data_IF_481499480437
#
_entry.id   IF_481499480437
#
_cell.length_a   1.000
_cell.length_b   1.000
_cell.length_c   1.000
_cell.angle_alpha   90.00
_cell.angle_beta   90.00
_cell.angle_gamma   90.00
#
_symmetry.space_group_name_H-M   'P 1'
#
loop_
_entity.id
_entity.type
_entity.pdbx_description
1 polymer ?
#
# COMPACT_ATOMS: atom_id res chain seq x y z
N UNK A 1 -4.37 -1.02 -2.66
CA UNK A 1 -5.05 0.75 -2.89
C UNK A 1 -3.52 1.49 -3.12
N UNK A 2 -2.41 1.96 -2.64
CA UNK A 2 -1.51 2.81 -2.99
C UNK A 2 -0.88 2.69 -4.37
N UNK A 3 -0.54 0.84 -5.24
CA UNK A 3 -0.17 0.94 -6.46
C UNK A 3 -1.13 0.96 -7.29
N UNK A 4 -2.75 1.54 -6.99
CA UNK A 4 -3.71 1.86 -7.87
C UNK A 4 -3.66 2.95 -9.23
N UNK A 5 -4.11 2.52 -10.49
CA UNK A 5 -4.06 3.68 -11.07
C UNK A 5 -4.84 5.05 -10.45
N UNK A 6 -5.96 4.70 -9.69
CA UNK A 6 -6.46 6.24 -8.97
C UNK A 6 -5.57 6.70 -8.15
N UNK A 7 -4.94 5.92 -7.20
CA UNK A 7 -4.44 6.81 -6.35
C UNK A 7 -2.96 7.21 -6.77
N UNK A 8 -2.36 6.56 -8.08
CA UNK A 8 -0.92 7.19 -9.04
C UNK A 8 -1.26 8.30 -8.94
N UNK A 9 -2.37 8.44 -9.84
CA UNK A 9 -2.79 9.77 -10.45
C UNK A 9 -3.03 10.75 -10.10
N UNK A 10 -3.97 10.67 -9.30
CA UNK A 10 -4.54 11.72 -8.01
C UNK A 10 -3.49 12.03 -7.03
N UNK A 11 -2.14 11.83 -6.96
CA UNK A 11 -0.94 11.88 -6.04
C UNK A 11 -0.10 11.99 -7.10
N UNK A 12 -0.13 12.05 -7.81
CA UNK A 12 1.40 12.05 -8.95
C UNK A 12 2.44 12.84 -8.45
N UNK A 13 3.49 12.80 -8.53
CA UNK A 13 4.83 13.27 -8.01
C UNK A 13 4.90 13.55 -6.51
N UNK A 14 4.19 12.70 -5.33
CA UNK A 14 4.15 12.60 -4.26
C UNK A 14 3.77 11.84 -3.62
N UNK A 15 4.13 10.35 -4.76
CA UNK A 15 4.43 8.79 -4.03
C UNK A 15 5.91 8.63 -3.99
N UNK A 16 5.50 7.85 -2.75
CA UNK A 16 6.88 7.34 -2.52
C UNK A 16 7.49 6.07 -3.28
N UNK A 17 8.65 5.71 -3.58
CA UNK A 17 9.28 4.44 -4.49
C UNK A 17 9.61 3.29 -3.09
N UNK A 18 9.13 2.16 -3.19
CA UNK A 18 10.02 1.25 -2.14
C UNK A 18 10.46 0.28 -2.94
N UNK A 19 12.05 0.40 -2.60
CA UNK A 19 13.19 0.22 -3.73
C UNK A 19 14.48 -0.73 -2.83
N UNK A 20 14.94 -2.12 -2.91
CA UNK A 20 16.21 -2.13 -2.12
C UNK A 20 17.40 -1.88 -3.39
N UNK A 21 17.02 -1.08 -4.39
CA UNK A 21 17.79 -0.27 -5.83
C UNK A 21 18.52 0.83 -5.35
N UNK A 22 18.14 1.98 -4.44
CA UNK A 22 18.35 3.40 -4.40
C UNK A 22 19.76 3.78 -5.05
N UNK A 23 20.62 2.82 -4.26
CA UNK A 23 22.11 3.63 -4.46
C UNK A 23 22.84 3.02 -6.26
N UNK A 24 21.81 1.26 -6.32
CA UNK A 24 22.25 1.11 -7.37
C UNK A 24 22.00 2.30 -8.88
N UNK A 25 20.58 2.42 -8.53
CA UNK A 25 20.11 3.56 -9.44
C UNK A 25 21.43 5.10 -9.78
N UNK A 26 21.57 5.17 -8.48
CA UNK A 26 22.83 6.05 -8.50
C UNK A 26 24.46 5.62 -9.00
N UNK A 27 24.84 4.52 -8.64
CA UNK A 27 25.62 3.96 -9.59
C UNK A 27 25.81 3.94 -10.58
N UNK A 28 24.04 3.30 -11.76
CA UNK A 28 24.17 3.50 -12.96
C UNK A 28 24.47 4.81 -13.24
N UNK A 29 23.62 6.23 -13.03
CA UNK A 29 24.15 7.39 -13.55
C UNK A 29 25.75 7.81 -13.27
N UNK A 30 26.71 6.95 -12.73
CA UNK A 30 28.20 6.99 -12.44
C UNK A 30 28.56 6.49 -13.55
N UNK A 31 28.49 4.95 -14.00
CA UNK A 31 29.00 4.18 -15.00
C UNK A 31 28.28 4.64 -16.51
N UNK A 32 26.79 5.73 -16.56
CA UNK A 32 26.61 6.15 -18.08
C UNK A 32 26.95 7.26 -18.00
N UNK A 33 28.13 8.37 -17.05
CA UNK A 33 28.72 8.79 -17.27
C UNK A 33 30.91 8.30 -17.38
N UNK A 34 30.78 6.96 -17.40
CA UNK A 34 32.02 6.91 -17.75
C UNK A 34 32.37 6.10 -16.22
N UNK A 35 32.38 6.10 -15.42
CA UNK A 35 32.66 5.69 -14.23
C UNK A 35 32.82 4.39 -13.99
N UNK A 36 34.53 3.55 -13.81
CA UNK A 36 34.19 1.86 -13.70
C UNK A 36 33.51 1.38 -13.01
N UNK A 37 32.59 0.40 -13.33
CA UNK A 37 31.09 -0.07 -12.53
C UNK A 37 31.91 -0.63 -10.69
N UNK A 38 33.09 -0.45 -10.43
CA UNK A 38 33.90 -1.06 -9.24
C UNK A 38 33.82 -0.27 -8.31
N UNK A 39 34.23 1.42 -9.34
CA UNK A 39 34.61 2.37 -8.61
C UNK A 39 32.81 2.94 -8.68
N UNK A 40 32.23 2.69 -9.34
CA UNK A 40 30.75 3.38 -9.36
C UNK A 40 30.09 3.05 -7.60
N UNK A 41 29.92 1.64 -7.49
CA UNK A 41 29.70 0.82 -6.18
C UNK A 41 30.60 1.60 -4.77
N UNK A 42 31.68 1.37 -5.08
CA UNK A 42 32.42 2.24 -4.10
C UNK A 42 31.77 3.48 -3.80
N UNK A 43 31.62 4.66 -5.05
CA UNK A 43 31.50 5.94 -4.84
C UNK A 43 30.33 5.92 -3.87
N UNK A 44 28.99 4.89 -3.88
CA UNK A 44 27.73 5.23 -3.53
C UNK A 44 27.44 4.69 -2.69
N UNK A 45 28.75 4.02 -1.82
CA UNK A 45 28.37 2.96 -0.81
C UNK A 45 28.47 3.74 1.01
N UNK A 46 28.17 5.18 0.92
CA UNK A 46 27.73 6.16 1.43
C UNK A 46 26.33 6.64 1.63
N UNK A 47 25.66 6.28 0.46
CA UNK A 47 24.39 6.59 -0.60
C UNK A 47 23.96 5.60 0.26
N UNK A 48 23.87 4.19 0.02
CA UNK A 48 23.52 2.80 0.39
C UNK A 48 23.51 2.59 1.74
N UNK A 49 23.93 2.99 2.51
CA UNK A 49 24.48 2.74 4.23
C UNK A 49 23.47 4.11 4.32
N UNK A 50 23.30 4.99 3.59
CA UNK A 50 21.94 6.53 4.81
C UNK A 50 20.80 5.61 4.57
N UNK A 51 20.14 4.67 3.82
CA UNK A 51 18.91 4.14 3.90
C UNK A 51 18.95 2.83 4.23
N UNK A 52 20.11 1.84 4.10
CA UNK A 52 19.69 0.65 5.08
C UNK A 52 21.02 -0.13 4.85
N UNK A 53 21.07 -1.09 5.38
CA UNK A 53 22.40 -2.33 5.29
C UNK A 53 22.82 -2.38 4.02
N UNK A 54 24.55 -2.18 3.48
CA UNK A 54 24.35 -2.82 2.34
C UNK A 54 24.50 -4.10 1.84
N UNK A 55 24.06 -4.74 0.94
CA UNK A 55 24.27 -6.44 0.81
C UNK A 55 26.05 -6.74 0.60
N UNK A 56 26.34 -7.37 0.71
CA UNK A 56 27.68 -8.35 0.81
C UNK A 56 27.90 -9.43 -0.05
N UNK A 57 27.83 -9.46 -1.29
CA UNK A 57 27.81 -10.83 -1.94
C UNK A 57 29.30 -10.64 -2.49
N UNK A 58 30.43 -11.47 -2.05
CA UNK A 58 32.23 -11.60 -2.91
C UNK A 58 31.85 -12.27 -3.91
N UNK A 59 30.60 -13.13 -4.87
CA UNK A 59 30.54 -13.64 -5.53
C UNK A 59 29.30 -13.55 -6.78
N UNK A 60 29.05 -12.43 -6.36
CA UNK A 60 28.17 -11.67 -7.17
C UNK A 60 28.06 -11.88 -8.70
N UNK A 61 26.89 -12.35 -9.22
CA UNK A 61 27.32 -11.68 -10.88
C UNK A 61 26.98 -10.72 -11.26
N UNK A 62 25.87 -9.64 -10.73
CA UNK A 62 26.09 -8.64 -11.09
C UNK A 62 26.55 -7.35 -10.28
N UNK A 63 27.72 -6.66 -10.81
CA UNK A 63 28.51 -5.71 -10.48
C UNK A 63 28.20 -4.89 -9.73
N UNK A 64 27.07 -4.46 -9.29
CA UNK A 64 26.34 -3.54 -8.98
C UNK A 64 25.20 -3.86 -7.71
N UNK A 65 25.56 -5.49 -7.70
CA UNK A 65 25.00 -5.87 -6.37
C UNK A 65 24.98 -5.45 -5.20
N UNK A 66 26.28 -5.05 -4.72
CA UNK A 66 26.92 -4.57 -3.33
C UNK A 66 26.90 -2.81 -3.47
N UNK A 67 25.84 -2.61 -4.45
CA UNK A 67 25.30 -1.05 -4.50
C UNK A 67 23.51 -1.19 -3.88
N UNK A 68 22.97 -2.67 -3.53
CA UNK A 68 21.75 -2.65 -2.85
C UNK A 68 21.85 -2.74 -1.53
N UNK A 69 20.42 -2.67 -0.70
CA UNK A 69 20.58 -2.17 0.62
C UNK A 69 19.98 -4.10 0.58
N UNK A 70 20.19 -4.96 1.78
CA UNK A 70 19.52 -5.84 2.52
C UNK A 70 18.34 -6.15 2.49
N UNK A 71 17.31 -4.61 2.84
CA UNK A 71 16.08 -3.99 3.36
C UNK A 71 15.85 -3.31 1.74
N UNK A 72 14.09 -3.24 2.01
CA UNK A 72 13.57 -2.34 1.24
C UNK A 72 13.47 -1.23 1.95
N UNK A 73 13.83 -0.12 1.30
CA UNK A 73 13.78 1.34 1.66
C UNK A 73 12.31 1.82 1.04
N UNK A 74 11.82 2.71 1.77
CA UNK A 74 10.64 3.31 1.50
C UNK A 74 11.25 5.09 1.44
N UNK A 75 11.21 5.62 0.14
CA UNK A 75 11.90 7.00 -0.20
C UNK A 75 11.02 7.62 -1.01
N UNK A 76 10.80 9.10 -0.17
CA UNK A 76 10.21 9.94 -1.33
C UNK A 76 10.68 10.22 -2.72
N UNK A 77 9.90 11.08 -3.70
CA UNK A 77 10.40 11.77 -4.72
C UNK A 77 11.38 12.80 -4.51
N UNK A 78 11.70 13.33 -3.80
CA UNK A 78 12.30 14.58 -3.10
C UNK A 78 13.74 14.02 -2.76
N UNK A 79 13.78 13.18 -1.71
CA UNK A 79 14.74 11.48 -1.37
C UNK A 79 15.53 10.92 -3.16
N UNK A 80 14.37 10.55 -3.77
CA UNK A 80 15.62 10.52 -4.84
C UNK A 80 15.78 10.91 -5.75
N UNK A 81 15.37 12.21 -6.27
CA UNK A 81 15.82 13.62 -6.67
C UNK A 81 17.47 14.31 -6.08
N UNK A 82 17.16 13.93 -4.74
CA UNK A 82 18.35 14.44 -3.76
C UNK A 82 19.78 13.53 -4.25
N UNK A 83 19.21 12.14 -4.37
CA UNK A 83 20.48 10.67 -4.53
C UNK A 83 21.10 11.17 -6.13
N UNK A 84 19.89 11.54 -6.91
CA UNK A 84 20.13 11.19 -8.66
C UNK A 84 21.21 12.30 -9.07
N UNK A 85 20.77 13.52 -8.04
CA UNK A 85 21.46 14.88 -8.47
C UNK A 85 22.82 14.93 -7.15
N UNK A 86 22.92 13.94 -6.42
CA UNK A 86 24.13 13.66 -6.02
C UNK A 86 24.89 12.99 -6.74
N UNK A 87 24.33 11.72 -7.53
CA UNK A 87 24.98 10.76 -8.39
C UNK A 87 25.62 11.67 -9.36
N UNK A 88 25.01 12.45 -9.81
CA UNK A 88 25.40 13.26 -11.03
C UNK A 88 26.50 14.60 -10.18
N UNK A 89 26.60 14.93 -9.40
CA UNK A 89 27.91 15.63 -9.02
C UNK A 89 29.41 14.90 -8.58
N UNK A 90 28.82 13.91 -8.38
CA UNK A 90 29.93 12.77 -8.04
C UNK A 90 30.42 12.26 -9.44
N UNK A 91 29.82 12.05 -10.06
CA UNK A 91 30.64 11.64 -11.96
C UNK A 91 31.39 12.81 -12.16
N UNK A 92 31.04 14.21 -11.91
CA UNK A 92 31.66 15.30 -12.57
C UNK A 92 32.91 15.35 -11.79
N UNK A 93 32.65 15.57 -10.17
CA UNK A 93 34.00 15.28 -9.46
C UNK A 93 34.83 14.48 -9.31
N UNK A 94 34.47 12.84 -9.71
CA UNK A 94 34.69 11.52 -9.63
C UNK A 94 35.53 11.36 -8.32
N UNK A 95 34.73 11.60 -7.54
CA UNK A 95 35.48 11.39 -5.71
C UNK A 95 34.05 10.25 -5.65
N UNK A 96 34.18 9.62 -4.40
CA UNK A 96 33.04 8.94 -3.51
C UNK A 96 32.23 10.13 -2.66
N UNK A 97 31.18 9.81 -2.45
CA UNK A 97 29.80 10.26 -1.54
C UNK A 97 30.67 10.62 0.34
N UNK A 98 30.64 11.96 0.27
CA UNK A 98 30.81 11.89 2.03
C UNK A 98 29.68 11.53 2.49
N UNK A 99 29.79 11.37 3.84
CA UNK A 99 28.79 11.21 5.07
C UNK A 99 27.97 12.31 5.03
N UNK A 100 28.40 13.38 5.26
CA UNK A 100 27.74 14.81 5.43
C UNK A 100 26.47 14.79 4.00
N UNK A 101 27.21 14.58 2.87
CA UNK A 101 26.48 14.64 1.08
C UNK A 101 25.12 13.67 1.52
N UNK A 102 25.60 12.66 2.16
CA UNK A 102 24.84 11.44 2.23
C UNK A 102 23.73 11.62 3.13
N UNK A 103 23.99 12.25 4.07
CA UNK A 103 23.13 12.45 5.61
C UNK A 103 21.97 13.51 5.37
N UNK A 104 22.25 14.26 3.96
CA UNK A 104 21.53 15.63 3.70
C UNK A 104 20.22 14.57 2.47
N UNK A 105 20.32 13.43 2.11
CA UNK A 105 19.35 12.83 1.33
C UNK A 105 18.07 12.78 1.82
N UNK A 106 18.11 12.25 3.47
CA UNK A 106 16.68 12.16 4.09
C UNK A 106 15.87 13.33 4.80
N UNK A 107 16.23 14.58 4.51
CA UNK A 107 16.03 15.88 4.96
C UNK A 107 14.70 15.81 4.20
N UNK A 108 14.33 15.53 3.13
CA UNK A 108 12.83 16.29 2.69
C UNK A 108 11.75 14.78 2.65
N UNK A 109 11.54 14.18 3.64
CA UNK A 109 10.94 12.82 3.53
C UNK A 109 9.43 12.73 3.40
N UNK A 110 8.80 13.53 2.44
CA UNK A 110 7.65 13.96 1.89
C UNK A 110 7.30 13.46 0.82
N UNK A 111 6.46 12.45 1.60
CA UNK A 111 5.59 11.42 0.25
C UNK A 111 4.23 10.85 0.94
N UNK A 112 3.02 10.71 -0.07
CA UNK A 112 2.03 10.64 0.89
C UNK A 112 1.46 9.21 1.57
N UNK A 113 1.83 8.41 0.98
CA UNK A 113 1.95 6.85 1.14
C UNK A 113 2.93 6.67 2.36
N UNK A 114 4.37 7.27 2.16
CA UNK A 114 5.02 7.21 3.92
C UNK A 114 4.54 8.13 4.99
N UNK A 115 3.75 9.14 4.86
CA UNK A 115 2.68 10.03 5.78
C UNK A 115 1.48 8.83 6.24
N UNK A 116 1.31 7.95 5.11
CA UNK A 116 -0.07 7.19 5.37
C UNK A 116 0.48 5.88 6.33
N UNK A 117 1.30 5.28 5.99
CA UNK A 117 1.37 4.50 6.10
C UNK A 117 3.44 3.55 6.83
N UNK A 118 3.35 5.20 7.30
CA UNK A 118 4.87 5.23 8.10
C UNK A 118 5.84 4.71 6.91
N UNK A 119 7.27 4.40 7.96
CA UNK A 119 8.58 4.24 7.14
C UNK A 119 9.63 4.33 8.58
N UNK A 120 10.10 2.70 8.46
CA UNK A 120 11.08 1.98 9.37
C UNK A 120 12.16 2.20 8.56
N UNK A 121 13.35 2.83 9.37
CA UNK A 121 14.90 3.29 9.21
C UNK A 121 15.48 2.70 9.99
N UNK A 122 16.09 1.18 10.53
CA UNK A 122 16.22 0.59 11.23
C UNK A 122 17.76 1.18 12.04
N UNK A 123 18.63 1.61 10.94
CA UNK A 123 19.91 2.16 11.30
C UNK A 123 20.26 3.57 11.98
N UNK A 124 18.35 4.00 11.45
CA UNK A 124 18.46 5.66 11.51
C UNK A 124 17.49 5.99 12.20
N UNK A 125 16.61 5.49 13.60
CA UNK A 125 15.33 5.63 13.78
C UNK A 125 14.83 7.34 13.76
N UNK A 126 15.97 8.36 14.12
CA UNK A 126 15.54 9.71 13.84
C UNK A 126 14.59 9.94 12.72
N UNK A 127 14.82 9.66 11.71
CA UNK A 127 14.02 9.27 9.89
C UNK A 127 12.89 8.60 9.82
N UNK A 128 12.36 8.11 11.28
CA UNK A 128 11.19 7.36 10.71
C UNK A 128 9.91 8.17 11.01
N UNK A 129 8.83 7.83 10.26
CA UNK A 129 7.93 7.98 10.05
C UNK A 129 6.65 7.33 10.80
N UNK A 130 6.32 7.78 11.84
CA UNK A 130 4.92 6.81 12.14
C UNK A 130 3.72 7.14 11.04
N UNK A 131 2.60 5.88 10.87
CA UNK A 131 2.14 5.77 10.41
C UNK A 131 0.73 6.68 10.71
N UNK A 132 0.09 7.70 9.74
CA UNK A 132 -1.21 7.93 10.61
C UNK A 132 -2.17 7.27 10.03
N UNK A 133 -2.31 6.19 9.43
CA UNK A 133 -3.50 5.43 9.07
C UNK A 133 -2.66 4.10 8.82
N UNK A 134 -4.35 3.02 9.70
CA UNK A 134 -4.84 1.96 10.22
C UNK A 134 -5.78 1.34 9.24
N UNK A 135 -5.00 0.19 8.60
CA UNK A 135 -5.88 -0.67 8.00
C UNK A 135 -5.62 -1.86 8.44
N UNK A 136 -7.14 -2.75 8.92
CA UNK A 136 -7.47 -3.82 9.50
C UNK A 136 -7.10 -4.64 8.14
N UNK A 137 -6.90 -5.96 8.90
CA UNK A 137 -7.09 -7.16 7.60
C UNK A 137 -8.28 -7.59 7.21
N UNK A 138 -9.30 -7.54 5.80
CA UNK A 138 -10.45 -7.26 5.63
C UNK A 138 -10.64 -9.20 5.83
N UNK A 139 -12.10 -9.57 6.59
CA UNK A 139 -12.53 -10.87 6.50
C UNK A 139 -14.29 -11.16 6.52
N UNK A 140 -14.34 -12.52 6.16
CA UNK A 140 -15.86 -12.52 6.01
C UNK A 140 -16.15 -12.42 6.92
N UNK A 141 -17.63 -11.95 6.44
CA UNK A 141 -19.24 -11.81 7.96
C UNK A 141 -20.21 -12.68 8.36
N UNK A 142 -19.44 -13.99 7.52
CA UNK A 142 -20.43 -15.24 7.52
C UNK A 142 -19.42 -16.45 6.74
N UNK A 143 -19.59 -17.37 7.68
CA UNK A 143 -19.32 -19.07 7.37
C UNK A 143 -18.75 -18.78 5.90
N UNK A 144 -18.02 -19.29 5.36
CA UNK A 144 -17.28 -19.04 3.67
C UNK A 144 -16.75 -20.60 3.40
N UNK A 145 -17.50 -21.72 2.61
CA UNK A 145 -16.63 -22.66 2.12
C UNK A 145 -15.66 -22.42 1.19
N UNK A 146 -14.34 -23.20 1.25
CA UNK A 146 -13.55 -23.08 -0.07
C UNK A 146 -13.69 -24.12 -0.70
N UNK A 147 -14.02 -23.99 -2.13
CA UNK A 147 -14.42 -24.76 -3.13
C UNK A 147 -12.99 -25.50 -3.74
N UNK A 148 -12.89 -26.59 -4.11
CA UNK A 148 -11.56 -26.76 -4.61
C UNK A 148 -11.70 -27.19 -6.41
N UNK A 149 -11.48 -26.20 -6.83
CA UNK A 149 -11.28 -26.26 -8.44
C UNK A 149 -10.28 -26.98 -9.17
N UNK A 150 -10.64 -28.48 -9.85
CA UNK A 150 -10.23 -29.11 -10.34
C UNK A 150 -9.63 -28.66 -12.05
N UNK A 151 -8.74 -28.17 -12.31
CA UNK A 151 -8.56 -27.94 -13.66
C UNK A 151 -7.58 -28.59 -14.71
N UNK A 152 -7.53 -28.77 -15.95
CA UNK A 152 -6.73 -29.63 -16.71
C UNK A 152 -6.09 -28.48 -17.53
N UNK A 153 -4.91 -28.61 -17.93
CA UNK A 153 -4.21 -27.85 -19.43
C UNK A 153 -4.11 -28.92 -20.62
N UNK A 154 -4.59 -29.00 -21.36
CA UNK A 154 -5.00 -29.42 -22.74
C UNK A 154 -3.48 -29.31 -23.89
N UNK A 155 -2.82 -30.33 -24.24
CA UNK A 155 -1.95 -30.76 -25.37
C UNK A 155 -2.68 -30.12 -26.98
N UNK A 156 -2.76 -28.97 -27.27
CA UNK A 156 -3.45 -29.72 -28.45
C UNK A 156 -2.82 -30.11 -29.40
N UNK A 157 -1.79 -30.76 -29.67
CA UNK A 157 -1.15 -31.29 -30.61
C UNK A 157 -1.13 -33.08 -30.55
N UNK A 158 -1.37 -33.06 -29.41
CA UNK A 158 -1.57 -34.34 -28.92
C UNK A 158 -3.14 -35.52 -29.51
N UNK A 159 -2.66 -36.41 -30.00
CA UNK A 159 -3.87 -37.00 -31.31
C UNK A 159 -4.51 -37.58 -29.89
N UNK A 160 -5.67 -37.60 -30.18
CA UNK A 160 -6.51 -38.43 -29.07
C UNK A 160 -6.78 -40.16 -29.19
N UNK A 161 -6.00 -40.12 -29.81
CA UNK A 161 -5.67 -42.17 -29.47
C UNK A 161 -4.75 -42.50 -28.39
N UNK A 162 -4.33 -42.01 -27.78
CA UNK A 162 -3.05 -42.22 -26.99
C UNK A 162 -3.79 -42.18 -25.53
N UNK A 163 -3.99 -41.02 -24.66
CA UNK A 163 -4.74 -41.07 -23.35
C UNK A 163 -5.18 -39.36 -23.70
N UNK A 164 -6.10 -38.86 -23.13
CA UNK A 164 -7.42 -37.78 -22.97
C UNK A 164 -6.79 -36.40 -22.92
N UNK A 165 -5.69 -36.31 -23.83
CA UNK A 165 -5.01 -35.00 -24.37
C UNK A 165 -4.62 -34.17 -23.06
N UNK A 166 -4.80 -34.54 -21.88
CA UNK A 166 -4.29 -33.78 -20.23
C UNK A 166 -3.06 -33.42 -20.38
N UNK A 167 -1.91 -32.48 -20.82
CA UNK A 167 -0.95 -32.64 -20.28
C UNK A 167 -0.46 -32.09 -18.72
N UNK A 168 -1.56 -31.52 -18.00
CA UNK A 168 -1.31 -31.04 -16.89
C UNK A 168 -2.73 -31.38 -15.61
N UNK A 169 -2.64 -31.64 -14.48
CA UNK A 169 -3.67 -31.68 -13.80
C UNK A 169 -3.71 -30.53 -12.55
N UNK A 170 -4.48 -29.84 -11.77
CA UNK A 170 -4.04 -28.65 -11.29
C UNK A 170 -5.67 -28.85 -10.18
N UNK A 171 -5.27 -28.40 -9.13
CA UNK A 171 -5.93 -27.88 -7.73
C UNK A 171 -5.86 -26.97 -7.58
N UNK A 172 -6.89 -25.74 -7.52
CA UNK A 172 -6.70 -24.43 -6.29
C UNK A 172 -8.69 -24.33 -6.22
N UNK A 173 -7.98 -23.84 -4.65
CA UNK A 173 -9.20 -23.59 -3.69
C UNK A 173 -9.79 -22.12 -4.18
N UNK A 174 -11.16 -21.86 -3.92
CA UNK A 174 -11.53 -20.38 -3.90
C UNK A 174 -13.29 -20.71 -3.01
N UNK A 175 -13.15 -19.31 -2.75
CA UNK A 175 -14.36 -18.53 -2.33
C UNK A 175 -15.12 -17.75 -2.23
N UNK A 176 -16.20 -17.31 -1.75
CA UNK A 176 -16.68 -16.15 -2.25
C UNK A 176 -17.38 -15.61 -0.57
N UNK A 177 -17.22 -14.11 0.01
CA UNK A 177 -17.81 -13.54 1.23
C UNK A 177 -17.92 -12.20 0.95
N UNK A 178 -19.44 -12.33 1.31
CA UNK A 178 -18.79 -9.93 2.23
C UNK A 178 -18.12 -10.12 3.09
N UNK A 179 -16.91 -9.19 2.79
CA UNK A 179 -15.68 -8.92 3.59
C UNK A 179 -16.45 -7.02 4.28
N UNK A 180 -15.83 -7.27 5.74
CA UNK A 180 -15.66 -6.18 6.49
C UNK A 180 -14.15 -6.14 6.15
N UNK A 181 -14.09 -4.08 5.93
CA UNK A 181 -12.35 -3.62 6.21
C UNK A 181 -12.75 -2.57 6.91
N UNK A 182 -11.72 -2.57 8.03
CA UNK A 182 -11.64 -1.47 8.95
C UNK A 182 -10.37 -0.88 8.14
N UNK A 183 -10.73 0.50 8.52
CA UNK A 183 -9.56 1.87 8.08
C UNK A 183 -9.51 3.04 9.25
N UNK A 184 -8.54 3.14 9.96
CA UNK A 184 -8.53 4.63 10.84
C UNK A 184 -7.57 5.37 10.30
N UNK A 185 -7.97 7.02 10.14
CA UNK A 185 -7.19 7.70 9.50
C UNK A 185 -6.82 9.15 11.00
N UNK A 186 -5.60 9.16 11.42
CA UNK A 186 -5.56 10.56 12.07
C UNK A 186 -5.03 11.57 10.72
N UNK A 187 -6.37 12.26 10.93
CA UNK A 187 -5.85 13.52 10.30
C UNK A 187 -5.19 14.28 10.75
N UNK A 188 -4.68 14.51 11.61
CA UNK A 188 -3.83 14.94 12.38
C UNK A 188 -2.41 15.07 12.66
N UNK A 189 -2.08 13.88 12.37
CA UNK A 189 -0.52 12.90 11.81
C UNK A 189 -0.47 12.97 10.59
N UNK A 190 -1.73 12.89 9.75
CA UNK A 190 -1.65 13.10 8.36
C UNK A 190 -0.98 14.17 7.98
N UNK A 191 -1.64 15.34 8.30
CA UNK A 191 -1.20 16.91 8.20
C UNK A 191 0.08 17.07 8.62
N UNK A 192 0.63 16.65 9.63
CA UNK A 192 1.84 16.89 10.57
C UNK A 192 2.76 16.05 9.53
N UNK A 193 3.14 15.23 8.86
CA UNK A 193 3.91 14.30 8.61
C UNK A 193 3.97 14.69 6.85
N UNK A 194 2.80 15.68 6.58
CA UNK A 194 2.93 16.48 5.46
C UNK A 194 3.45 17.78 5.34
N UNK A 195 4.21 17.77 6.86
CA UNK A 195 4.91 18.79 6.81
C UNK A 195 3.62 20.46 6.95
N UNK A 196 2.61 20.12 7.51
CA UNK A 196 1.57 20.95 7.60
C UNK A 196 0.56 21.28 6.26
N UNK A 197 0.64 20.64 5.06
CA UNK A 197 0.47 20.52 4.24
C UNK A 197 -1.24 20.05 4.28
N UNK A 198 -2.29 20.91 4.61
CA UNK A 198 -3.22 20.33 4.83
C UNK A 198 -4.24 20.05 3.70
N UNK A 199 -4.33 20.78 2.25
CA UNK A 199 -4.72 20.54 0.52
C UNK A 199 -4.25 19.32 0.99
N UNK A 200 -2.75 18.82 0.25
CA UNK A 200 -2.26 17.49 -0.03
C UNK A 200 -2.90 16.20 0.78
N UNK A 201 -2.89 16.61 1.90
CA UNK A 201 -3.95 15.22 2.85
C UNK A 201 -5.51 15.62 2.61
N UNK A 202 -6.26 16.71 2.85
CA UNK A 202 -7.70 16.50 1.86
C UNK A 202 -7.64 15.55 0.45
N UNK A 203 -6.35 16.06 -0.26
CA UNK A 203 -6.28 15.57 -1.90
C UNK A 203 -6.07 14.02 -1.52
N UNK A 204 -5.13 13.49 -0.30
CA UNK A 204 -4.56 11.90 -0.09
C UNK A 204 -5.73 11.20 0.69
N UNK A 205 -6.49 11.84 1.46
CA UNK A 205 -7.68 11.50 2.38
C UNK A 205 -8.81 10.83 0.97
N UNK A 206 -9.33 11.92 0.08
CA UNK A 206 -9.92 11.86 -0.86
C UNK A 206 -9.77 10.48 -2.04
N UNK A 207 -8.57 10.66 -2.45
CA UNK A 207 -7.69 9.50 -2.86
C UNK A 207 -7.86 8.30 -2.76
N UNK A 208 -7.87 8.58 -1.46
CA UNK A 208 -7.04 7.10 -0.31
C UNK A 208 -8.50 6.23 -0.03
N UNK A 209 -9.67 7.16 0.03
CA UNK A 209 -11.00 6.19 0.18
C UNK A 209 -11.62 6.32 -0.86
N UNK A 210 -11.28 7.04 -2.16
CA UNK A 210 -12.13 6.26 -3.50
C UNK A 210 -11.40 4.99 -3.66
N UNK A 211 -10.05 4.79 -3.65
CA UNK A 211 -9.21 3.47 -4.19
C UNK A 211 -9.66 2.74 -3.30
N UNK A 212 -9.88 2.98 -1.77
CA UNK A 212 -10.41 1.52 -1.00
C UNK A 212 -11.88 1.15 -1.43
N UNK A 213 -12.49 2.13 -1.70
CA UNK A 213 -14.12 1.74 -2.00
C UNK A 213 -14.47 0.79 -3.77
N UNK A 214 -13.20 1.18 -4.67
CA UNK A 214 -13.42 0.48 -5.90
C UNK A 214 -12.48 -0.11 -6.35
N UNK A 215 -11.36 -0.67 -5.65
CA UNK A 215 -10.22 -1.57 -6.13
C UNK A 215 -9.86 -2.56 -5.50
N UNK A 216 -10.05 -3.36 -5.88
CA UNK A 216 -9.74 -4.94 -5.60
C UNK A 216 -8.06 -5.39 -5.48
N UNK A 217 -7.81 -6.07 -4.85
CA UNK A 217 -5.98 -7.01 -5.19
C UNK A 217 -6.41 -7.47 -6.65
N UNK A 218 -5.30 -7.31 -6.85
CA UNK A 218 -5.11 -7.99 -8.48
C UNK A 218 -4.27 -9.30 -8.55
N UNK A 219 -4.82 -10.40 -6.98
CA UNK A 219 -3.84 -11.61 -7.08
C UNK A 219 -5.15 -12.35 -7.94
N UNK A 220 -4.42 -13.32 -8.80
CA UNK A 220 -5.33 -13.95 -9.65
C UNK A 220 -6.67 -13.61 -10.41
N UNK A 221 -6.87 -12.20 -10.37
CA UNK A 221 -8.06 -11.53 -11.35
C UNK A 221 -8.14 -11.88 -12.70
N UNK A 222 -7.11 -12.77 -13.30
CA UNK A 222 -7.22 -12.99 -14.75
C UNK A 222 -7.78 -14.44 -14.56
N UNK A 223 -8.01 -14.88 -13.74
CA UNK A 223 -8.89 -16.32 -13.47
C UNK A 223 -10.09 -16.38 -12.94
N UNK A 224 -10.36 -15.56 -12.21
CA UNK A 224 -11.58 -15.65 -11.19
C UNK A 224 -12.25 -14.18 -11.21
N UNK A 225 -12.11 -13.29 -12.07
CA UNK A 225 -12.49 -12.10 -12.24
C UNK A 225 -13.28 -11.29 -11.25
N UNK A 226 -12.73 -11.29 -9.91
CA UNK A 226 -13.64 -10.66 -8.68
C UNK A 226 -13.41 -9.39 -8.41
N UNK A 227 -13.39 -8.58 -9.57
CA UNK A 227 -13.50 -6.98 -8.85
C UNK A 227 -15.09 -6.49 -8.50
N UNK A 228 -14.61 -5.96 -7.45
CA UNK A 228 -16.24 -5.22 -6.89
C UNK A 228 -15.94 -3.87 -6.46
N UNK A 229 -16.97 -3.23 -6.56
CA UNK A 229 -17.09 -2.34 -5.09
C UNK A 229 -17.55 -2.20 -3.54
N UNK A 230 -17.59 -1.47 -3.02
CA UNK A 230 -17.69 -1.76 -1.67
C UNK A 230 -19.60 -1.43 -2.23
N UNK A 231 -20.23 -2.61 -1.25
CA UNK A 231 -22.53 -2.48 -1.95
C UNK A 231 -22.63 -1.36 -0.66
N UNK A 232 -21.62 -1.43 0.31
CA UNK A 232 -21.88 -0.49 1.41
C UNK A 232 -20.88 0.27 2.24
N UNK A 233 -20.90 1.37 2.80
CA UNK A 233 -19.72 2.12 3.77
C UNK A 233 -20.15 3.10 4.59
N UNK A 234 -19.73 2.93 5.68
CA UNK A 234 -19.80 4.22 7.19
C UNK A 234 -18.46 4.63 7.27
N UNK A 235 -18.65 6.11 6.88
CA UNK A 235 -17.61 7.12 7.54
C UNK A 235 -18.00 7.56 8.70
N UNK A 236 -17.13 7.51 9.86
CA UNK A 236 -17.11 8.29 11.07
C UNK A 236 -16.26 9.12 11.10
N UNK A 237 -16.65 10.54 11.88
CA UNK A 237 -15.52 11.48 11.92
C UNK A 237 -15.44 12.14 13.09
N UNK A 238 -14.78 12.48 14.39
CA UNK A 238 -15.56 12.86 15.59
C UNK A 238 -13.13 12.66 16.58
N UNK A 239 -13.48 13.68 17.81
CA UNK A 239 -12.55 13.21 18.46
C UNK A 239 -12.25 12.61 19.27
N UNK A 240 -12.96 11.33 19.30
CA UNK A 240 -13.30 10.24 20.24
C UNK A 240 -12.07 9.30 19.43
N UNK A 241 -11.68 8.17 20.96
CA UNK A 241 -10.90 7.32 20.17
C UNK A 241 -11.69 6.33 19.22
N UNK A 242 -10.66 5.95 17.97
CA UNK A 242 -11.18 5.56 17.13
C UNK A 242 -11.38 3.84 17.52
N UNK A 243 -12.79 3.61 17.02
CA UNK A 243 -13.61 1.88 17.23
C UNK A 243 -13.57 1.36 16.03
N UNK A 244 -13.72 0.32 16.10
CA UNK A 244 -13.66 -0.86 15.03
C UNK A 244 -15.25 -1.28 15.38
N UNK A 245 -15.93 -1.96 13.99
CA UNK A 245 -17.29 -2.53 14.60
C UNK A 245 -16.88 -3.98 14.33
N UNK A 246 -16.33 -4.48 14.36
CA UNK A 246 -15.79 -6.02 13.32
C UNK A 246 -16.35 -7.03 15.09
N UNK A 247 -16.76 -6.35 16.16
CA UNK A 247 -17.63 -7.31 17.04
C UNK A 247 -18.66 -7.51 16.58
N UNK A 248 -19.36 -6.74 15.60
CA UNK A 248 -20.87 -6.97 15.38
C UNK A 248 -21.24 -8.64 15.01
N UNK A 249 -20.04 -9.00 13.79
CA UNK A 249 -19.63 -10.48 13.35
C UNK A 249 -19.11 -11.27 14.25
N UNK A 250 -18.93 -10.85 15.22
CA UNK A 250 -17.95 -12.26 16.39
C UNK A 250 -19.03 -13.39 15.69
N UNK A 251 -20.21 -13.27 15.66
CA UNK A 251 -21.13 -14.27 15.29
C UNK A 251 -21.74 -14.71 13.69
N UNK A 252 -20.84 -15.19 12.95
CA UNK A 252 -21.58 -15.22 11.97
C UNK A 252 -22.69 -15.04 11.07
N UNK A 253 -22.57 -14.61 10.69
CA UNK A 253 -23.87 -14.17 9.75
C UNK A 253 -24.41 -15.50 8.42
N UNK A 254 -25.16 -15.97 9.27
CA UNK A 254 -25.90 -17.60 7.76
C UNK A 254 -27.44 -16.78 7.12
N UNK A 255 -27.30 -17.64 6.22
CA UNK A 255 -28.46 -17.24 4.99
C UNK A 255 -27.89 -16.47 4.12
N UNK A 256 -28.73 -16.02 3.29
CA UNK A 256 -28.57 -15.59 2.03
C UNK A 256 -28.64 -14.31 1.95
N UNK A 257 -29.41 -13.01 2.30
CA UNK A 257 -29.73 -12.13 2.64
C UNK A 257 -28.21 -11.17 3.79
N UNK A 258 -27.51 -11.77 3.54
CA UNK A 258 -26.18 -11.53 4.34
C UNK A 258 -25.87 -9.98 4.28
N UNK A 259 -25.94 -8.96 3.16
CA UNK A 259 -25.57 -7.61 3.55
C UNK A 259 -27.06 -6.62 4.12
N UNK A 260 -27.93 -7.31 4.21
CA UNK A 260 -28.82 -6.43 5.07
C UNK A 260 -28.94 -6.93 6.39
N UNK A 261 -28.15 -7.85 6.52
CA UNK A 261 -28.05 -8.16 8.24
C UNK A 261 -26.59 -7.62 8.79
N UNK A 262 -25.84 -7.45 7.82
CA UNK A 262 -24.29 -7.02 7.81
C UNK A 262 -24.68 -5.65 8.53
N UNK A 263 -25.01 -4.79 7.53
CA UNK A 263 -25.22 -3.36 7.73
C UNK A 263 -26.29 -3.26 9.27
N UNK A 264 -27.58 -4.16 9.37
CA UNK A 264 -28.00 -4.20 10.47
C UNK A 264 -27.17 -3.97 11.94
N UNK A 265 -26.62 -5.31 11.89
CA UNK A 265 -25.95 -5.42 12.95
C UNK A 265 -24.85 -4.68 13.87
N UNK A 266 -24.17 -4.06 12.19
CA UNK A 266 -22.87 -2.86 12.29
C UNK A 266 -23.87 -1.45 12.65
N UNK A 267 -24.65 -1.25 12.19
CA UNK A 267 -25.40 -0.27 12.84
C UNK A 267 -26.10 0.06 14.16
N UNK A 268 -26.41 -1.24 14.42
CA UNK A 268 -27.05 -1.44 15.76
C UNK A 268 -25.60 -1.93 17.10
N UNK A 269 -25.07 -2.27 16.45
CA UNK A 269 -23.72 -1.86 17.39
C UNK A 269 -22.68 -0.49 17.57
N UNK A 270 -22.95 -0.22 16.40
CA UNK A 270 -22.48 1.57 16.46
C UNK A 270 -23.48 2.45 17.49
N UNK A 271 -24.71 2.74 17.54
CA UNK A 271 -25.54 3.19 17.70
C UNK A 271 -25.29 3.06 19.36
N UNK A 272 -25.30 1.20 19.77
CA UNK A 272 -25.20 0.94 21.20
C UNK A 272 -24.03 1.83 21.97
N UNK A 273 -22.87 1.64 21.32
CA UNK A 273 -21.62 2.45 21.61
C UNK A 273 -21.53 3.55 21.76
N UNK A 274 -22.41 4.50 20.82
CA UNK A 274 -22.69 5.94 21.16
C UNK A 274 -23.64 5.86 22.21
N UNK A 275 -24.58 5.28 22.49
CA UNK A 275 -25.43 5.57 23.91
C UNK A 275 -24.85 4.83 24.85
N UNK A 276 -24.01 3.95 24.87
CA UNK A 276 -23.21 3.55 25.94
C UNK A 276 -21.93 4.38 26.35
N UNK A 277 -21.13 4.88 25.33
CA UNK A 277 -19.76 5.74 26.00
C UNK A 277 -20.25 7.38 25.83
N UNK A 278 -21.55 7.50 25.62
CA UNK A 278 -22.10 8.86 25.20
C UNK A 278 -21.67 9.67 24.16
N UNK A 279 -21.35 8.84 22.66
CA UNK A 279 -20.53 9.44 22.21
C UNK A 279 -21.42 10.22 21.01
N UNK A 280 -21.25 11.25 20.37
CA UNK A 280 -21.48 11.81 19.30
C UNK A 280 -20.52 12.32 18.02
N UNK A 281 -20.52 10.68 17.32
CA UNK A 281 -19.80 10.95 16.37
C UNK A 281 -20.34 11.14 14.82
N UNK A 282 -20.54 11.95 14.38
CA UNK A 282 -20.27 12.44 12.82
C UNK A 282 -20.25 11.35 11.61
N UNK A 283 -21.42 10.69 11.24
CA UNK A 283 -21.16 10.37 10.35
C UNK A 283 -21.86 10.29 8.69
N UNK A 284 -21.58 9.72 7.86
CA UNK A 284 -22.19 9.32 6.82
C UNK A 284 -22.09 8.19 5.97
N UNK A 285 -22.90 7.51 5.31
CA UNK A 285 -22.82 6.43 5.11
C UNK A 285 -23.61 6.37 3.17
N UNK A 286 -23.50 5.39 2.92
CA UNK A 286 -23.87 4.94 1.28
C UNK A 286 -24.32 3.47 1.21
N UNK A 287 -25.76 3.15 0.79
CA UNK A 287 -25.97 1.82 0.69
C UNK A 287 -26.32 1.61 -0.70
N UNK A 288 -25.52 0.50 -1.80
CA UNK A 288 -25.76 0.28 -3.44
C UNK A 288 -26.86 -0.48 -3.37
N UNK A 289 -27.01 -1.46 -2.83
CA UNK A 289 -28.35 -2.27 -3.04
C UNK A 289 -29.65 -1.52 -2.58
N UNK A 290 -29.82 -0.45 -1.67
CA UNK A 290 -31.10 0.11 -1.59
C UNK A 290 -31.30 1.92 -2.23
N UNK A 291 -30.21 1.88 -3.19
CA UNK A 291 -29.62 3.02 -3.50
C UNK A 291 -29.92 5.11 -3.05
N UNK A 292 -29.31 4.40 -1.74
CA UNK A 292 -29.20 5.45 -0.58
C UNK A 292 -27.54 5.82 -0.22
N UNK A 293 -27.71 7.12 -0.02
CA UNK A 293 -26.65 7.99 -0.17
C UNK A 293 -25.49 8.21 -1.23
N UNK A 294 -24.62 8.84 -1.13
CA UNK A 294 -23.33 8.72 -2.22
C UNK A 294 -22.25 8.39 -2.15
N UNK A 295 -21.66 8.09 -2.93
CA UNK A 295 -19.81 8.27 -2.62
C UNK A 295 -19.23 8.99 -3.21
N UNK A 296 -20.10 10.62 -3.55
CA UNK A 296 -19.79 11.63 -3.47
C UNK A 296 -19.60 12.62 -1.98
N UNK A 297 -20.64 12.20 -1.49
CA UNK A 297 -20.75 12.87 -0.03
C UNK A 297 -20.21 12.39 1.06
N UNK A 298 -19.68 11.06 1.06
CA UNK A 298 -18.98 10.54 1.75
C UNK A 298 -17.37 10.81 1.16
N UNK A 299 -17.12 11.09 0.30
CA UNK A 299 -15.52 11.97 0.19
C UNK A 299 -15.49 12.99 0.61
N UNK A 300 -16.57 13.86 0.34
CA UNK A 300 -17.07 15.27 0.98
C UNK A 300 -16.86 15.49 2.30
N UNK A 301 -17.65 14.67 2.70
CA UNK A 301 -17.55 14.33 4.51
C UNK A 301 -15.97 14.48 4.87
N UNK A 302 -15.23 13.06 4.76
CA UNK A 302 -14.11 12.81 4.76
C UNK A 302 -12.93 13.86 4.39
N UNK A 303 -13.33 14.92 3.57
CA UNK A 303 -12.07 15.98 3.49
C UNK A 303 -12.51 17.38 4.21
N UNK A 304 -13.80 17.45 4.27
CA UNK A 304 -14.27 18.65 5.17
C UNK A 304 -13.65 18.72 6.27
#
# INVERSE_FOLDING_TARGET
WRTSELFEQALAGNIGIRSGRIAREAAQILIDSGIDAKKAVEYVEKIANCFGKIKVDKKAKDPLTNADTEQLVHISPAEFEAVKALAHRLAEEKRPATEEEAALLRHDRMAVDIAMFGRMLANKPDFNVEAACQVAHAFGVSETIVEDDFFTAVDDLRAASDDAGAGHLGETGFGSALFYTYICIDKDLLVKNLNGNEELANKTLRAFTEAALKVSPTGKQNSFASRAYASWALAEKGTDQPRSLAAAFYEPINGTDQLNVAVKRITALRENMNAVYAQETAFKDFNVMNQQGSMKDMLDFICA
#
